data_IF_549519564488
#
_entry.id   IF_549519564488
#
_cell.length_a   1.000
_cell.length_b   1.000
_cell.length_c   1.000
_cell.angle_alpha   90.00
_cell.angle_beta   90.00
_cell.angle_gamma   90.00
#
_symmetry.space_group_name_H-M   'P 1'
#
loop_
_entity.id
_entity.type
_entity.pdbx_description
1 polymer ?
#
# COMPACT_ATOMS: atom_id res chain seq x y z
N UNK A 1 7.99 -0.72 19.47
CA UNK A 1 7.44 -0.10 18.07
C UNK A 1 7.15 -1.02 17.63
N UNK A 2 6.12 -1.37 16.98
CA UNK A 2 5.67 -2.63 16.68
C UNK A 2 5.53 -2.02 15.37
N UNK A 3 6.64 -3.10 14.10
CA UNK A 3 6.70 -2.85 12.51
C UNK A 3 5.74 -3.61 12.57
N UNK A 4 4.71 -3.39 11.59
CA UNK A 4 3.76 -3.74 10.56
C UNK A 4 4.06 -3.99 9.18
N UNK A 5 4.02 -5.81 9.15
CA UNK A 5 4.82 -6.28 7.73
C UNK A 5 3.64 -6.21 7.19
N UNK A 6 3.58 -5.56 6.34
CA UNK A 6 2.75 -5.36 5.00
C UNK A 6 3.36 -5.50 3.61
N UNK A 7 3.23 -6.90 3.03
CA UNK A 7 3.28 -7.57 1.94
C UNK A 7 3.02 -6.74 0.97
N UNK A 8 3.74 -5.60 0.10
CA UNK A 8 3.79 -4.44 -1.10
C UNK A 8 4.68 -4.43 -2.15
N UNK A 9 5.11 -5.92 -2.37
CA UNK A 9 5.98 -6.15 -3.28
C UNK A 9 6.18 -5.36 -4.79
N UNK A 10 5.06 -4.78 -4.97
CA UNK A 10 5.10 -3.90 -6.50
C UNK A 10 4.71 -2.49 -5.91
N UNK A 11 4.61 -2.34 -4.48
CA UNK A 11 4.98 -0.75 -4.11
C UNK A 11 6.24 0.04 -4.08
N UNK A 12 6.57 1.01 -4.27
CA UNK A 12 7.19 2.18 -4.32
C UNK A 12 8.12 1.60 -2.24
N UNK A 13 7.12 1.68 -1.54
CA UNK A 13 6.84 1.90 -0.01
C UNK A 13 7.76 0.57 0.35
N UNK A 14 8.06 -0.62 -0.70
CA UNK A 14 8.75 -2.19 -0.21
C UNK A 14 10.25 -1.76 -0.03
N UNK A 15 10.40 -2.19 1.22
CA UNK A 15 11.55 -2.31 1.72
C UNK A 15 12.24 -4.03 2.27
N UNK A 16 12.30 -4.93 1.57
CA UNK A 16 12.38 -6.49 2.09
C UNK A 16 11.24 -6.41 2.15
N UNK A 17 10.24 -6.81 2.06
CA UNK A 17 8.83 -6.99 2.24
C UNK A 17 8.11 -6.16 3.44
N UNK A 18 8.69 -4.91 3.72
CA UNK A 18 7.95 -4.28 4.67
C UNK A 18 7.51 -3.10 4.18
N UNK A 19 6.44 -2.20 4.00
CA UNK A 19 6.45 -1.06 3.71
C UNK A 19 7.28 -0.16 4.88
N UNK A 20 7.54 0.85 4.20
CA UNK A 20 8.29 1.47 4.71
C UNK A 20 7.43 3.47 4.53
N UNK A 21 6.28 3.18 4.64
CA UNK A 21 5.47 4.07 4.69
C UNK A 21 5.22 4.66 6.12
N UNK A 22 4.78 6.06 5.95
CA UNK A 22 4.99 6.85 7.74
C UNK A 22 3.91 6.41 8.31
N UNK A 23 2.28 6.22 7.13
CA UNK A 23 1.40 5.52 7.45
C UNK A 23 1.04 5.03 6.56
N UNK A 24 -0.29 3.98 6.95
CA UNK A 24 -1.07 2.98 5.83
C UNK A 24 -2.17 3.75 6.23
N UNK A 25 -2.71 3.92 4.99
CA UNK A 25 -4.60 4.42 4.44
C UNK A 25 -4.56 3.14 4.15
N UNK A 26 -6.19 2.98 4.53
CA UNK A 26 -6.95 2.20 3.69
C UNK A 26 -8.22 2.75 3.33
N UNK A 27 -8.78 2.00 2.24
CA UNK A 27 -9.59 3.14 1.96
C UNK A 27 -10.76 1.87 0.96
N UNK A 28 -12.16 2.20 0.86
CA UNK A 28 -12.98 0.94 0.13
C UNK A 28 -12.11 1.29 -1.43
N UNK A 29 -12.02 0.01 -2.27
CA UNK A 29 -11.92 -0.04 -3.33
C UNK A 29 -12.15 0.59 -4.73
N UNK A 30 -12.92 1.30 -4.07
CA UNK A 30 -13.82 2.20 -5.56
C UNK A 30 -15.33 3.21 -4.27
N UNK A 31 -16.38 2.54 -4.52
CA UNK A 31 -17.52 3.05 -4.61
C UNK A 31 -17.89 3.39 -3.07
N UNK A 32 -17.12 3.03 -2.50
CA UNK A 32 -17.26 3.85 -0.73
C UNK A 32 -18.34 2.81 0.15
N UNK A 33 -18.71 1.77 -0.57
CA UNK A 33 -19.12 0.72 0.55
C UNK A 33 -18.21 -0.99 0.56
N UNK A 34 -18.37 -1.02 1.70
CA UNK A 34 -17.28 -1.88 2.32
C UNK A 34 -17.98 -2.83 2.82
N UNK A 35 -18.11 -4.28 2.14
CA UNK A 35 -18.85 -5.40 3.10
C UNK A 35 -18.14 -6.14 3.63
N UNK A 36 -16.37 -6.21 3.32
CA UNK A 36 -16.01 -7.82 2.99
C UNK A 36 -14.47 -6.85 3.16
N UNK A 37 -12.79 -7.45 3.48
CA UNK A 37 -11.78 -7.17 3.53
C UNK A 37 -11.51 -7.21 1.39
N UNK A 38 -11.78 -7.70 0.65
CA UNK A 38 -11.63 -7.74 -0.81
C UNK A 38 -12.42 -6.10 -1.07
N UNK A 39 -13.25 -5.55 -0.54
CA UNK A 39 -13.89 -4.17 -0.75
C UNK A 39 -12.81 -3.15 -0.13
N UNK A 40 -11.94 -3.47 0.33
CA UNK A 40 -10.94 -2.62 0.50
C UNK A 40 -9.67 -2.66 0.10
N UNK A 41 -8.96 -1.37 -0.22
CA UNK A 41 -7.61 -1.31 -1.24
C UNK A 41 -6.62 -0.16 0.17
N UNK A 42 -5.72 -0.76 -0.25
CA UNK A 42 -4.00 0.35 -0.01
C UNK A 42 -4.18 1.73 -0.47
N UNK A 43 -4.74 2.61 -0.36
CA UNK A 43 -4.28 4.21 -1.07
C UNK A 43 -3.31 4.10 -1.06
N UNK A 44 -2.11 4.41 -0.02
CA UNK A 44 -1.41 4.64 -0.29
C UNK A 44 -0.40 3.52 -1.45
N UNK A 45 -0.93 2.80 -1.40
CA UNK A 45 -0.27 2.02 -2.73
C UNK A 45 0.41 3.00 -3.83
N UNK A 46 1.71 3.00 -4.15
CA UNK A 46 2.33 3.69 -5.44
C UNK A 46 3.02 2.48 -5.91
N UNK A 47 3.00 2.59 -7.44
CA UNK A 47 3.41 2.19 -8.05
C UNK A 47 4.88 1.86 -7.75
N UNK A 48 6.07 0.78 -8.37
CA UNK A 48 7.21 1.09 -8.18
C UNK A 48 7.68 1.65 -9.41
N UNK A 49 7.09 1.62 -10.93
CA UNK A 49 7.28 2.25 -11.74
C UNK A 49 7.49 3.72 -11.87
N UNK A 50 6.51 4.10 -10.54
CA UNK A 50 6.66 5.98 -10.66
C UNK A 50 7.38 6.51 -9.79
N UNK A 51 8.08 5.47 -9.40
CA UNK A 51 9.42 5.81 -8.09
C UNK A 51 10.12 7.33 -9.13
N UNK A 52 10.21 8.03 -8.33
CA UNK A 52 11.51 9.71 -8.78
C UNK A 52 12.58 9.06 -9.31
N UNK A 53 12.71 8.31 -10.89
CA UNK A 53 14.32 8.09 -10.73
C UNK A 53 14.18 6.65 -12.07
N UNK A 54 12.81 6.42 -12.44
CA UNK A 54 12.78 5.21 -13.09
C UNK A 54 13.10 5.43 -14.76
N UNK A 55 14.31 4.23 -14.49
CA UNK A 55 14.65 4.26 -15.77
C UNK A 55 14.29 3.42 -17.08
#
# INVERSE_FOLDING_TARGET
MGRIKCLVEECYYNANQYCLADAIEVRSSGNNVVNSSDGTACETFRPKSNAPGGR
#
